data_IF_821249695317
#
_entry.id   IF_821249695317
#
_cell.length_a   1.000
_cell.length_b   1.000
_cell.length_c   1.000
_cell.angle_alpha   90.00
_cell.angle_beta   90.00
_cell.angle_gamma   90.00
#
_symmetry.space_group_name_H-M   'P 1'
#
loop_
_entity.id
_entity.type
_entity.pdbx_description
1 polymer ?
#
# COMPACT_ATOMS: atom_id res chain seq x y z
N UNK A 1 -9.50 -0.87 -0.57
CA UNK A 1 -8.49 -2.58 -1.09
C UNK A 1 -9.05 -2.88 -2.49
N UNK A 2 -7.85 -2.57 -3.35
CA UNK A 2 -8.68 -2.82 -4.85
C UNK A 2 -8.14 -4.20 -4.87
N UNK A 3 -8.17 -4.53 -6.18
CA UNK A 3 -8.01 -5.80 -6.95
C UNK A 3 -6.48 -5.96 -6.92
N UNK A 4 -5.95 -4.21 -7.09
CA UNK A 4 -4.38 -4.78 -7.14
C UNK A 4 -3.39 -4.52 -5.84
N UNK A 5 -4.13 -4.41 -4.67
CA UNK A 5 -3.58 -4.12 -3.44
C UNK A 5 -3.55 -5.96 -3.02
N UNK A 6 -4.61 -6.51 -3.17
CA UNK A 6 -4.22 -8.51 -2.74
C UNK A 6 -3.64 -8.83 -3.98
N UNK A 7 -3.81 -8.85 -5.12
CA UNK A 7 -2.64 -9.11 -5.98
C UNK A 7 -1.17 -9.07 -5.77
N UNK A 8 -0.48 -7.57 -4.96
CA UNK A 8 0.90 -7.24 -4.84
C UNK A 8 0.59 -7.87 -3.64
N UNK A 9 0.04 -8.25 -2.47
CA UNK A 9 0.42 -9.08 -1.56
C UNK A 9 0.90 -10.09 -2.00
N UNK A 10 -0.19 -11.10 -2.79
CA UNK A 10 -0.26 -12.34 -3.01
C UNK A 10 1.86 -12.43 -4.14
N UNK A 11 1.35 -11.75 -4.77
CA UNK A 11 3.00 -11.85 -5.46
C UNK A 11 4.21 -11.79 -4.74
N UNK A 12 4.27 -10.78 -3.46
CA UNK A 12 5.14 -10.75 -2.41
C UNK A 12 5.19 -11.76 -1.38
N UNK A 13 4.18 -12.58 -0.98
CA UNK A 13 4.47 -14.19 -0.52
C UNK A 13 4.82 -15.16 -1.43
N UNK A 14 4.65 -15.01 -2.99
CA UNK A 14 5.33 -16.03 -3.70
C UNK A 14 6.65 -15.33 -3.85
N UNK A 15 7.16 -14.41 -3.94
CA UNK A 15 8.65 -14.30 -4.33
C UNK A 15 9.28 -14.23 -2.98
N UNK A 16 8.67 -14.38 -1.31
CA UNK A 16 9.25 -14.53 -0.77
C UNK A 16 9.40 -15.89 -0.09
N UNK A 17 8.26 -17.07 -0.81
CA UNK A 17 8.05 -18.28 -0.54
C UNK A 17 9.26 -18.69 -1.39
N UNK A 18 9.14 -18.22 -2.34
CA UNK A 18 10.20 -19.20 -3.74
C UNK A 18 12.05 -18.36 -3.32
N UNK A 19 11.86 -17.37 -2.86
CA UNK A 19 13.68 -16.83 -2.55
C UNK A 19 13.96 -17.67 -1.34
N UNK A 20 13.00 -18.25 -0.16
CA UNK A 20 13.03 -19.05 0.79
C UNK A 20 13.44 -20.88 0.32
N UNK A 21 12.91 -21.17 -0.57
CA UNK A 21 12.56 -22.19 -1.66
C UNK A 21 13.92 -22.66 -2.37
N UNK A 22 14.30 -21.79 -2.91
CA UNK A 22 15.95 -21.30 -3.97
C UNK A 22 16.79 -21.23 -3.43
N UNK A 23 16.99 -20.20 -2.13
CA UNK A 23 17.90 -19.99 -1.27
C UNK A 23 18.27 -18.06 -1.78
N UNK A 24 17.36 -17.87 -3.11
CA UNK A 24 17.88 -16.69 -3.23
C UNK A 24 16.78 -15.29 -2.19
N UNK A 25 18.31 -15.14 -1.99
CA UNK A 25 17.70 -13.56 -0.58
C UNK A 25 17.25 -12.28 -1.08
N UNK A 26 17.71 -12.50 -2.53
CA UNK A 26 17.35 -11.20 -3.72
C UNK A 26 15.34 -11.12 -3.41
N UNK A 27 15.27 -12.24 -3.99
CA UNK A 27 13.37 -12.65 -4.37
C UNK A 27 12.82 -12.15 -2.88
N UNK A 28 13.63 -13.40 -1.82
CA UNK A 28 13.17 -12.93 -0.80
C UNK A 28 13.03 -11.50 0.13
N UNK A 29 14.19 -10.82 -0.09
CA UNK A 29 13.73 -9.44 0.20
C UNK A 29 13.09 -8.88 -0.52
N UNK A 30 12.93 -8.81 -2.26
CA UNK A 30 11.81 -8.36 -2.49
C UNK A 30 10.41 -8.46 -2.45
N UNK A 31 9.95 -9.54 -1.72
CA UNK A 31 8.96 -10.35 -1.71
C UNK A 31 7.92 -9.01 -0.32
N UNK A 32 9.41 -9.24 0.85
CA UNK A 32 8.98 -8.05 2.06
C UNK A 32 8.84 -6.92 1.88
N UNK A 33 9.81 -6.30 0.76
CA UNK A 33 9.64 -4.96 0.22
C UNK A 33 8.43 -4.70 -0.32
N UNK A 34 8.14 -5.40 -1.36
CA UNK A 34 6.18 -4.83 -1.36
C UNK A 34 5.47 -5.02 -0.32
N UNK A 35 5.83 -5.89 0.02
CA UNK A 35 4.59 -5.61 1.80
C UNK A 35 4.74 -5.03 2.52
N UNK A 36 6.19 -4.46 2.52
CA UNK A 36 6.08 -3.34 3.45
C UNK A 36 5.93 -2.00 2.73
N UNK A 37 6.11 -1.64 1.35
CA UNK A 37 5.71 -0.61 0.50
C UNK A 37 4.68 -0.76 0.42
N UNK A 38 3.78 -1.42 0.08
CA UNK A 38 2.12 -1.30 0.13
C UNK A 38 1.35 -1.20 1.56
N UNK A 39 2.20 -1.44 2.29
CA UNK A 39 1.04 -1.19 3.81
C UNK A 39 1.44 -0.18 3.95
N UNK A 40 2.65 0.69 3.52
CA UNK A 40 3.12 2.15 4.60
C UNK A 40 2.43 2.96 3.23
N UNK A 41 2.36 2.79 1.99
CA UNK A 41 1.53 3.81 0.28
C UNK A 41 0.17 3.75 1.24
N UNK A 42 -0.73 2.35 1.63
CA UNK A 42 -2.07 2.83 1.92
C UNK A 42 -1.69 3.15 3.11
N UNK A 43 -1.21 3.19 4.01
CA UNK A 43 -1.47 3.99 5.18
C UNK A 43 -1.29 5.47 4.74
N UNK A 44 -0.33 5.63 4.45
CA UNK A 44 -0.09 7.32 3.78
C UNK A 44 -1.59 7.74 2.69
N UNK A 45 -1.90 6.68 1.85
CA UNK A 45 -3.22 7.26 1.28
C UNK A 45 -4.52 7.32 1.73
N UNK A 46 -4.70 6.69 2.84
CA UNK A 46 -5.82 6.41 3.91
C UNK A 46 -5.73 7.73 4.62
N UNK A 47 -4.75 8.21 4.80
CA UNK A 47 -4.37 9.69 5.97
C UNK A 47 -4.52 10.77 5.04
N UNK A 48 -4.00 10.49 3.56
CA UNK A 48 -3.98 11.84 2.85
C UNK A 48 -5.66 11.93 2.16
N UNK A 49 -5.90 10.95 2.19
CA UNK A 49 -7.54 10.81 1.47
C UNK A 49 -8.20 11.77 2.64
N UNK A 50 -8.02 11.29 3.70
CA UNK A 50 -9.10 11.64 5.02
C UNK A 50 -8.81 13.01 5.49
N UNK A 51 -7.16 13.65 5.13
CA UNK A 51 -6.73 14.63 5.36
C UNK A 51 -7.50 15.99 4.31
N UNK A 52 -7.84 15.17 2.94
CA UNK A 52 -8.66 15.57 1.47
C UNK A 52 -9.66 16.07 1.74
N UNK A 53 -10.22 15.20 2.51
CA UNK A 53 -11.86 14.99 2.23
C UNK A 53 -12.64 15.92 3.66
N UNK A 54 -11.64 16.13 4.82
CA UNK A 54 -11.63 17.09 5.48
C UNK A 54 -11.40 18.51 5.03
N UNK A 55 -10.27 18.56 4.55
CA UNK A 55 -10.40 19.98 3.78
C UNK A 55 -11.20 20.37 3.20
N UNK A 56 -11.56 19.58 1.96
CA UNK A 56 -12.31 20.29 0.86
C UNK A 56 -13.95 20.11 1.73
N UNK A 57 -14.45 19.00 3.00
CA UNK A 57 -15.26 19.47 3.56
C UNK A 57 -15.48 21.02 4.24
N UNK A 58 -14.15 21.17 5.03
CA UNK A 58 -14.18 22.62 5.56
C UNK A 58 -13.93 24.14 4.57
N UNK A 59 -13.50 23.45 3.21
CA UNK A 59 -13.16 24.90 1.91
C UNK A 59 -14.79 25.06 1.60
N UNK A 60 -15.43 23.87 1.61
CA UNK A 60 -16.86 23.99 0.66
C UNK A 60 -17.92 24.46 1.86
N UNK A 61 -17.46 24.49 2.91
CA UNK A 61 -18.63 25.22 4.34
C UNK A 61 -17.55 26.57 4.56
N UNK A 62 -16.17 27.30 3.81
CA UNK A 62 -16.04 28.33 4.42
C UNK A 62 -16.34 29.05 2.91
N UNK A 63 -16.24 28.40 1.80
CA UNK A 63 -16.46 29.29 0.45
C UNK A 63 -18.21 29.18 0.28
N UNK A 64 -18.98 28.77 0.52
CA UNK A 64 -20.58 29.18 0.62
C UNK A 64 -20.93 28.78 -0.89
N UNK A 65 -21.36 27.80 -1.13
CA UNK A 65 -22.73 27.42 -1.88
C UNK A 65 -23.75 26.93 -0.85
#
# INVERSE_FOLDING_TARGET
MSASDKAEEYKGKAKEATGDLTGDDQLKSEGKTDQGSSKVKQTVDDAAGKAKDTAESAKDKLTGN
#
